data_IF_484780166642
#
_entry.id   IF_484780166642
#
_cell.length_a   1.000
_cell.length_b   1.000
_cell.length_c   1.000
_cell.angle_alpha   90.00
_cell.angle_beta   90.00
_cell.angle_gamma   90.00
#
_symmetry.space_group_name_H-M   'P 1'
#
loop_
_entity.id
_entity.type
_entity.pdbx_description
1 polymer ?
#
# COMPACT_ATOMS: atom_id res chain seq x y z
N UNK A 1 -2.38 -46.00 -29.76
CA UNK A 1 -2.81 -44.08 -29.65
C UNK A 1 -1.55 -43.21 -29.99
N UNK A 2 -2.57 -42.21 -30.68
CA UNK A 2 -1.79 -41.15 -31.01
C UNK A 2 -1.39 -40.11 -30.44
N UNK A 3 0.04 -39.82 -29.44
CA UNK A 3 -0.77 -38.49 -28.51
C UNK A 3 0.12 -37.19 -29.42
N UNK A 4 -0.92 -36.50 -29.96
CA UNK A 4 -0.29 -35.01 -30.25
C UNK A 4 -0.42 -33.93 -29.59
N UNK A 5 1.01 -33.16 -29.32
CA UNK A 5 0.88 -31.86 -29.00
C UNK A 5 0.88 -31.31 -29.73
N UNK A 6 -0.60 -30.36 -29.44
CA UNK A 6 -0.83 -29.08 -30.27
C UNK A 6 -0.23 -27.43 -29.71
N UNK A 7 0.83 -26.98 -30.62
CA UNK A 7 1.30 -26.12 -30.07
C UNK A 7 0.17 -24.71 -30.25
N UNK A 8 -0.49 -24.22 -28.80
CA UNK A 8 -0.72 -22.67 -29.16
C UNK A 8 0.46 -22.01 -29.11
N UNK A 9 0.48 -21.62 -30.25
CA UNK A 9 0.64 -20.25 -30.59
C UNK A 9 0.91 -19.05 -29.95
N UNK A 10 2.22 -18.95 -29.66
CA UNK A 10 2.32 -17.31 -29.49
C UNK A 10 1.42 -16.21 -30.29
N UNK A 11 0.49 -15.64 -29.00
CA UNK A 11 -0.16 -14.81 -28.95
C UNK A 11 -0.04 -13.68 -28.35
N UNK A 12 1.42 -12.73 -28.62
CA UNK A 12 1.28 -11.51 -27.76
C UNK A 12 0.32 -10.89 -28.65
N UNK A 13 -0.45 -10.77 -27.76
CA UNK A 13 -1.83 -9.23 -28.22
C UNK A 13 -1.31 -8.57 -27.18
N UNK A 14 -0.58 -7.80 -27.81
CA UNK A 14 -0.71 -6.54 -27.45
C UNK A 14 -2.09 -5.53 -27.42
N UNK A 15 -2.98 -6.06 -26.51
CA UNK A 15 -3.69 -5.19 -25.97
C UNK A 15 -3.40 -3.62 -25.31
N UNK A 16 -2.84 -3.06 -26.08
CA UNK A 16 -3.19 -1.61 -26.11
C UNK A 16 -4.60 -1.36 -25.50
N UNK A 17 -4.83 -1.77 -24.33
CA UNK A 17 -5.57 -1.38 -23.45
C UNK A 17 -5.43 0.23 -23.26
N UNK A 18 -6.23 1.16 -23.43
CA UNK A 18 -5.96 2.49 -23.75
C UNK A 18 -5.88 2.77 -22.00
N UNK A 19 -5.07 3.77 -21.95
CA UNK A 19 -4.25 4.34 -20.58
C UNK A 19 -5.08 5.16 -19.97
N UNK A 20 -6.30 4.21 -19.28
CA UNK A 20 -7.32 4.50 -18.43
C UNK A 20 -6.42 4.51 -17.16
N UNK A 21 -6.36 5.28 -15.77
CA UNK A 21 -4.95 5.11 -14.93
C UNK A 21 -5.95 3.83 -14.14
N UNK A 22 -4.43 2.49 -14.75
CA UNK A 22 -5.62 1.45 -13.99
C UNK A 22 -5.12 1.13 -12.48
N UNK A 23 -5.60 1.27 -11.79
CA UNK A 23 -5.34 0.99 -10.33
C UNK A 23 -4.86 -0.50 -10.00
N UNK A 24 -3.28 -0.08 -9.81
CA UNK A 24 -2.81 -1.65 -9.08
C UNK A 24 -3.49 -2.29 -8.21
N UNK A 25 -3.64 -3.73 -7.78
CA UNK A 25 -3.99 -4.57 -6.72
C UNK A 25 -5.01 -4.11 -6.08
N UNK A 26 -6.38 -4.23 -7.06
CA UNK A 26 -7.89 -4.33 -6.73
C UNK A 26 -8.20 -4.85 -5.10
N UNK A 27 -7.47 -6.54 -5.39
CA UNK A 27 -7.90 -6.88 -3.62
C UNK A 27 -7.19 -5.89 -2.85
N UNK A 28 -6.00 -5.12 -2.69
CA UNK A 28 -5.35 -4.43 -1.84
C UNK A 28 -3.70 -5.11 -1.65
N UNK A 29 -3.36 -5.08 -0.98
CA UNK A 29 -1.64 -5.33 -0.28
C UNK A 29 -1.58 -5.25 1.17
N UNK A 30 -1.13 -6.33 1.51
CA UNK A 30 -0.47 -6.97 3.20
C UNK A 30 0.97 -6.69 3.02
N UNK A 31 1.66 -5.49 4.05
CA UNK A 31 3.17 -5.47 4.00
C UNK A 31 3.38 -6.08 5.77
N UNK A 32 4.17 -7.14 5.95
CA UNK A 32 4.42 -7.49 7.33
C UNK A 32 5.99 -7.00 7.20
N UNK A 33 6.76 -7.06 6.13
CA UNK A 33 7.74 -6.69 6.09
C UNK A 33 8.81 -5.44 4.95
N UNK A 34 9.55 -4.96 5.96
CA UNK A 34 10.55 -4.00 5.12
C UNK A 34 11.18 -4.46 3.61
N UNK A 35 11.20 -5.31 3.90
CA UNK A 35 11.26 -5.49 2.55
C UNK A 35 10.33 -6.03 1.48
N UNK A 36 9.22 -6.55 1.29
CA UNK A 36 7.88 -5.94 0.70
C UNK A 36 7.73 -4.75 0.54
N UNK A 37 7.82 -3.65 1.36
CA UNK A 37 8.20 -2.06 1.33
C UNK A 37 9.16 -2.07 0.36
N UNK A 38 10.29 -2.04 0.73
CA UNK A 38 11.64 -1.48 -0.53
C UNK A 38 11.52 -2.25 -2.00
N UNK A 39 10.74 -3.75 -1.92
CA UNK A 39 10.45 -4.42 -3.15
C UNK A 39 9.38 -3.70 -4.24
N UNK A 40 8.05 -2.89 -3.31
CA UNK A 40 7.00 -2.35 -4.18
C UNK A 40 7.73 -1.88 -5.27
N UNK A 41 8.04 -0.77 -5.60
CA UNK A 41 8.57 -0.35 -6.93
C UNK A 41 9.12 -1.49 -8.00
N UNK A 42 9.82 -2.35 -7.51
CA UNK A 42 10.22 -3.59 -8.46
C UNK A 42 9.00 -4.65 -8.69
N UNK A 43 7.98 -4.66 -7.59
CA UNK A 43 7.37 -5.99 -8.05
C UNK A 43 5.75 -5.27 -8.89
N UNK A 44 5.62 -3.91 -8.75
CA UNK A 44 4.62 -3.08 -9.43
C UNK A 44 4.93 -1.65 -10.03
N UNK A 45 5.80 -1.82 -11.03
CA UNK A 45 6.47 -1.07 -12.03
C UNK A 45 5.41 0.20 -12.03
N UNK A 46 5.74 1.46 -11.65
CA UNK A 46 4.17 2.49 -12.57
C UNK A 46 3.03 2.42 -11.29
N UNK A 47 3.11 1.21 -10.53
CA UNK A 47 1.73 1.74 -9.69
C UNK A 47 1.80 2.76 -8.68
N UNK A 48 0.86 3.47 -8.96
CA UNK A 48 0.93 5.35 -8.06
C UNK A 48 -0.64 5.22 -7.44
N UNK A 49 -1.52 3.93 -7.94
CA UNK A 49 -2.72 4.01 -7.55
C UNK A 49 -3.18 2.50 -6.84
N UNK A 50 -3.73 2.30 -5.38
CA UNK A 50 -4.11 0.98 -5.02
C UNK A 50 -5.61 1.17 -5.15
N UNK A 51 -6.46 -0.12 -5.78
CA UNK A 51 -7.21 0.06 -6.05
C UNK A 51 -8.22 -0.45 -4.57
N UNK A 52 -7.63 -1.78 -3.97
CA UNK A 52 -8.44 -2.10 -2.60
C UNK A 52 -7.22 -1.49 -1.49
N UNK A 53 -7.85 -2.07 -0.34
CA UNK A 53 -7.03 -2.05 0.94
C UNK A 53 -5.66 -2.27 1.16
N UNK A 54 -4.83 -1.13 1.89
CA UNK A 54 -3.14 -1.38 2.24
C UNK A 54 -3.25 -1.44 3.68
N UNK A 55 -2.67 -2.82 4.20
CA UNK A 55 -2.36 -3.40 5.35
C UNK A 55 -0.94 -2.53 5.68
N UNK A 56 -0.39 -2.27 6.77
CA UNK A 56 0.41 -1.98 6.72
C UNK A 56 1.52 -2.88 8.30
N UNK A 57 1.83 -3.42 8.53
CA UNK A 57 2.31 -3.98 10.00
C UNK A 57 1.32 -5.25 10.29
N UNK A 58 1.20 -5.60 11.81
CA UNK A 58 0.06 -6.57 12.05
C UNK A 58 -1.38 -5.95 12.12
N UNK A 59 -2.20 -5.88 10.67
CA UNK A 59 -3.45 -5.37 11.07
C UNK A 59 -5.04 -6.29 11.17
N UNK A 60 -4.17 -7.87 10.84
CA UNK A 60 -5.04 -8.60 11.36
C UNK A 60 -4.94 -9.95 12.40
N UNK A 61 -3.27 -9.81 13.27
CA UNK A 61 -3.65 -10.28 13.97
C UNK A 61 -2.22 -10.22 14.82
N UNK A 62 -1.14 -10.94 15.88
CA UNK A 62 -0.10 -11.19 16.22
C UNK A 62 1.30 -11.13 15.09
N UNK A 63 0.97 -10.80 14.20
CA UNK A 63 2.40 -11.01 13.30
C UNK A 63 3.22 -9.71 13.68
N UNK A 64 4.71 -10.21 14.16
CA UNK A 64 5.53 -9.28 13.93
C UNK A 64 5.93 -8.18 12.81
N UNK A 65 5.96 -7.42 12.81
CA UNK A 65 6.50 -6.14 12.09
C UNK A 65 8.04 -5.98 11.46
N UNK A 66 9.02 -5.67 11.00
CA UNK A 66 10.27 -5.11 11.19
C UNK A 66 10.42 -3.92 10.38
N UNK A 67 9.15 -3.52 10.05
CA UNK A 67 8.56 -2.07 9.09
C UNK A 67 9.46 -1.26 9.91
N UNK A 68 10.60 -0.35 9.45
CA UNK A 68 11.26 0.77 10.06
C UNK A 68 11.20 2.38 9.14
N UNK A 69 10.59 2.19 7.99
CA UNK A 69 10.00 3.34 6.66
C UNK A 69 9.04 2.38 6.30
N UNK A 70 8.56 3.91 5.38
CA UNK A 70 7.59 3.64 4.22
C UNK A 70 8.25 3.90 3.16
N UNK A 71 9.50 4.80 2.92
CA UNK A 71 10.48 5.20 1.36
C UNK A 71 9.70 4.53 0.27
N UNK A 72 9.82 2.96 0.09
CA UNK A 72 9.69 1.89 -0.93
C UNK A 72 7.84 2.91 -1.68
N UNK A 73 6.99 3.07 -0.62
CA UNK A 73 5.68 3.59 -1.21
C UNK A 73 5.29 5.10 -1.84
N UNK A 74 6.71 5.81 -1.62
CA UNK A 74 6.68 7.12 -2.21
C UNK A 74 6.00 7.24 -3.50
N UNK A 75 5.92 6.57 -4.50
CA UNK A 75 5.22 6.78 -5.58
C UNK A 75 3.59 6.05 -5.87
N UNK A 76 3.21 5.88 -4.80
CA UNK A 76 1.65 6.18 -4.63
C UNK A 76 1.25 7.52 -4.19
N UNK A 77 0.33 7.75 -4.99
CA UNK A 77 -0.94 8.98 -5.23
C UNK A 77 -2.14 9.17 -4.59
N UNK A 78 -2.61 7.67 -4.83
CA UNK A 78 -4.14 6.86 -4.25
C UNK A 78 -3.83 5.80 -3.92
N UNK A 79 -5.13 5.95 -2.75
CA UNK A 79 -5.59 4.54 -2.17
C UNK A 79 -7.12 4.11 -2.64
N UNK A 80 -7.46 3.43 -2.63
CA UNK A 80 -9.29 3.41 -3.02
C UNK A 80 -10.20 2.53 -2.14
N UNK A 81 -9.19 1.88 -1.13
CA UNK A 81 -9.82 1.11 0.02
C UNK A 81 -9.18 1.55 1.28
N UNK A 82 -9.37 1.54 2.31
CA UNK A 82 -8.90 1.61 3.68
C UNK A 82 -7.22 1.56 3.35
N UNK A 83 -6.68 2.70 4.12
CA UNK A 83 -5.40 2.62 4.82
C UNK A 83 -5.20 2.61 6.47
N UNK A 84 -4.58 1.07 6.44
CA UNK A 84 -4.34 0.53 8.09
C UNK A 84 -2.88 0.46 8.27
N UNK A 85 -2.50 0.93 9.15
CA UNK A 85 -1.01 0.72 9.74
C UNK A 85 -0.94 0.27 10.91
N UNK A 86 -0.42 -0.64 11.53
CA UNK A 86 -0.84 -1.15 12.66
C UNK A 86 0.30 -1.87 13.11
N UNK A 87 1.00 -1.81 14.58
CA UNK A 87 1.66 -2.68 14.97
C UNK A 87 3.09 -2.32 14.94
N UNK A 88 3.85 -1.49 14.18
CA UNK A 88 5.06 -1.14 13.74
C UNK A 88 5.91 -0.78 14.43
N UNK A 89 6.29 -1.01 15.43
CA UNK A 89 6.88 -0.74 16.76
C UNK A 89 8.16 -0.12 16.23
N UNK A 90 8.92 -0.31 15.61
CA UNK A 90 10.20 0.41 15.24
C UNK A 90 9.84 1.55 14.23
N UNK A 91 9.00 1.69 13.80
CA UNK A 91 8.88 2.40 12.70
C UNK A 91 8.61 4.06 13.58
N UNK A 92 9.37 5.03 12.91
CA UNK A 92 9.63 6.41 13.80
C UNK A 92 8.43 7.32 13.28
N UNK A 93 8.53 7.31 11.20
CA UNK A 93 7.56 8.26 10.79
C UNK A 93 6.80 7.66 9.28
N UNK A 94 5.54 8.51 9.58
CA UNK A 94 5.29 7.78 8.22
C UNK A 94 5.30 8.42 6.48
N UNK A 95 7.32 8.99 6.97
CA UNK A 95 7.50 9.69 5.56
C UNK A 95 7.43 8.46 4.78
N UNK A 96 7.31 8.67 3.75
CA UNK A 96 7.49 7.35 2.52
C UNK A 96 5.58 7.74 1.58
N UNK A 97 4.88 8.28 2.77
CA UNK A 97 3.49 8.34 2.08
C UNK A 97 3.06 9.86 1.95
N UNK A 98 3.96 10.53 1.45
CA UNK A 98 4.03 12.13 1.21
C UNK A 98 3.07 12.37 -0.23
N UNK A 99 2.78 11.66 -0.66
CA UNK A 99 2.54 11.94 -2.45
C UNK A 99 1.17 11.55 -1.84
N UNK A 100 0.77 10.57 -0.89
CA UNK A 100 -0.82 10.70 -1.15
C UNK A 100 -1.30 11.25 -0.76
N UNK A 101 -2.43 11.61 -1.60
CA UNK A 101 -3.45 12.17 -1.80
C UNK A 101 -4.79 12.39 -2.07
N UNK A 102 -5.00 10.82 -1.93
CA UNK A 102 -6.65 10.83 -2.02
C UNK A 102 -6.41 9.80 -1.49
N UNK A 103 -7.26 9.48 -0.42
CA UNK A 103 -7.79 8.25 0.18
C UNK A 103 -9.39 8.46 0.47
N UNK A 104 -10.08 7.35 -0.18
CA UNK A 104 -11.61 7.26 -0.40
C UNK A 104 -12.09 6.48 0.91
N UNK A 105 -11.50 5.67 1.69
CA UNK A 105 -11.89 5.25 3.00
C UNK A 105 -11.06 5.75 4.31
N UNK A 106 -11.38 5.03 5.42
CA UNK A 106 -10.63 4.98 6.40
C UNK A 106 -9.46 5.03 6.54
N UNK A 107 -8.55 6.12 7.89
CA UNK A 107 -7.38 5.71 8.01
C UNK A 107 -7.30 5.37 9.70
N UNK A 108 -6.46 4.24 9.64
CA UNK A 108 -6.16 3.79 10.93
C UNK A 108 -4.68 3.44 11.38
N UNK A 109 -4.43 3.76 12.47
CA UNK A 109 -2.75 4.05 13.12
C UNK A 109 -3.43 3.24 14.32
N UNK A 110 -2.72 2.01 14.71
CA UNK A 110 -2.55 1.60 15.71
C UNK A 110 -1.43 1.11 15.96
N UNK A 111 -0.75 1.27 17.78
CA UNK A 111 0.03 0.45 18.01
C UNK A 111 1.67 0.37 17.33
N UNK A 112 1.82 1.94 16.96
CA UNK A 112 2.53 2.18 15.95
C UNK A 112 3.61 3.22 17.26
N UNK A 113 4.26 2.83 18.40
CA UNK A 113 4.58 3.51 19.38
C UNK A 113 5.87 4.36 19.74
N UNK A 114 6.55 4.28 18.45
CA UNK A 114 7.52 4.87 18.20
C UNK A 114 7.64 6.32 16.98
N UNK A 115 6.58 6.11 16.51
CA UNK A 115 6.05 7.10 15.49
C UNK A 115 5.53 8.50 16.06
N UNK A 116 7.00 9.66 15.96
CA UNK A 116 6.65 10.84 16.52
C UNK A 116 6.09 12.11 15.90
N UNK A 117 5.95 11.82 14.56
CA UNK A 117 5.13 12.50 13.69
C UNK A 117 4.17 11.96 12.59
N UNK A 118 3.26 12.66 12.55
CA UNK A 118 2.19 12.48 11.56
C UNK A 118 2.10 13.48 10.36
N UNK A 119 2.93 14.34 10.11
CA UNK A 119 3.36 14.91 9.30
C UNK A 119 3.36 14.30 7.56
N UNK A 120 1.70 13.92 7.40
CA UNK A 120 1.43 13.89 6.16
C UNK A 120 1.37 15.01 5.47
N UNK A 121 1.90 15.39 3.98
CA UNK A 121 1.45 16.38 3.46
C UNK A 121 0.14 16.55 1.88
N UNK A 122 -0.70 15.45 2.43
CA UNK A 122 -1.65 14.90 1.05
C UNK A 122 -3.19 16.57 1.74
N UNK A 123 -3.85 17.12 0.95
CA UNK A 123 -4.98 17.83 1.26
C UNK A 123 -6.03 17.63 2.27
N UNK A 124 -5.65 16.51 3.33
CA UNK A 124 -5.91 16.71 4.85
C UNK A 124 -4.62 16.89 6.02
N UNK A 125 -4.33 17.75 5.37
CA UNK A 125 -3.38 18.19 6.23
C UNK A 125 -3.89 18.78 7.51
N UNK A 126 -3.27 17.55 8.58
CA UNK A 126 -3.96 17.64 10.37
C UNK A 126 -4.03 18.90 10.89
N UNK A 127 -4.74 19.82 10.27
CA UNK A 127 -5.13 21.04 11.59
C UNK A 127 -6.28 20.52 12.43
N UNK A 128 -6.69 19.80 13.30
CA UNK A 128 -7.53 19.85 14.01
C UNK A 128 -8.97 19.42 13.75
N UNK A 129 -9.08 18.12 13.54
CA UNK A 129 -10.32 17.51 12.99
C UNK A 129 -10.38 15.58 12.50
N UNK A 130 -10.48 15.06 14.01
CA UNK A 130 -11.72 13.81 14.24
C UNK A 130 -10.66 12.80 13.68
N UNK A 131 -9.81 12.00 14.06
CA UNK A 131 -9.78 10.40 14.21
C UNK A 131 -9.98 9.98 14.96
N UNK A 132 -10.75 9.58 15.51
CA UNK A 132 -11.25 7.91 16.97
C UNK A 132 -9.91 7.75 16.71
N UNK A 133 -9.10 8.39 18.24
CA UNK A 133 -8.05 7.81 18.83
C UNK A 133 -8.33 6.42 19.81
N UNK A 134 -8.99 5.33 19.29
CA UNK A 134 -8.56 4.46 20.44
C UNK A 134 -7.22 3.87 20.49
N UNK A 135 -6.63 4.92 21.48
CA UNK A 135 -5.35 4.82 22.41
C UNK A 135 -5.69 3.16 23.48
N UNK A 136 -5.96 2.25 23.11
CA UNK A 136 -6.24 1.12 23.60
C UNK A 136 -4.50 0.26 23.26
#
# INVERSE_FOLDING_TARGET
>A
MKNSIQPFVLFMLVFQFPLVGQMCLPEGIHFTRQSQIDSFSILYPGCTEIGGDVCIGACQGEEDSDITNLDGLMPLTSIKGKLNISNNYLLTSIEGLQNLSILEDDVKLKGNYKLSSLKGSGPGSVDEGIFYYSIE
#
